data_IF_484521933335
#
_entry.id   IF_484521933335
#
_cell.length_a   1.000
_cell.length_b   1.000
_cell.length_c   1.000
_cell.angle_alpha   90.00
_cell.angle_beta   90.00
_cell.angle_gamma   90.00
#
_symmetry.space_group_name_H-M   'P 1'
#
loop_
_entity.id
_entity.type
_entity.pdbx_description
1 polymer ?
#
# COMPACT_ATOMS: atom_id res chain seq x y z
N UNK A 1 20.99 -6.44 12.40
CA UNK A 1 20.50 -7.26 11.19
C UNK A 1 19.14 -7.79 11.11
N UNK A 2 18.40 -7.67 12.10
CA UNK A 2 17.23 -8.21 12.71
C UNK A 2 16.36 -6.95 11.98
N UNK A 3 16.38 -5.86 12.36
CA UNK A 3 15.87 -4.58 12.05
C UNK A 3 15.85 -4.68 10.30
N UNK A 4 17.28 -4.89 9.97
CA UNK A 4 16.70 -4.82 7.83
C UNK A 4 15.88 -5.85 7.47
N UNK A 5 16.33 -6.72 7.78
CA UNK A 5 15.62 -8.00 7.04
C UNK A 5 13.93 -7.92 7.74
N UNK A 6 12.90 -7.47 9.08
CA UNK A 6 11.89 -7.07 9.04
C UNK A 6 11.37 -6.18 8.58
N UNK A 7 12.24 -4.63 7.97
CA UNK A 7 11.88 -3.81 7.75
C UNK A 7 11.90 -4.64 5.67
N UNK A 8 12.44 -5.23 5.24
CA UNK A 8 12.81 -6.00 3.71
C UNK A 8 11.19 -6.75 3.55
N UNK A 9 11.31 -7.51 4.68
CA UNK A 9 9.76 -8.16 4.56
C UNK A 9 8.48 -7.23 4.87
N UNK A 10 8.35 -6.48 5.57
CA UNK A 10 7.15 -4.76 5.63
C UNK A 10 7.21 -4.70 3.88
N UNK A 11 8.13 -4.85 3.33
CA UNK A 11 8.29 -4.01 2.36
C UNK A 11 7.65 -4.71 1.22
N UNK A 12 7.70 -6.41 1.22
CA UNK A 12 7.58 -7.20 0.52
C UNK A 12 6.03 -7.58 0.79
N UNK A 13 5.40 -7.48 1.98
CA UNK A 13 4.09 -7.85 2.56
C UNK A 13 3.48 -6.67 2.13
N UNK A 14 4.12 -5.08 1.94
CA UNK A 14 3.52 -4.59 1.21
C UNK A 14 2.97 -4.27 -0.32
N UNK A 15 3.91 -4.86 -0.88
CA UNK A 15 3.96 -5.09 -2.60
C UNK A 15 2.65 -6.26 -2.63
N UNK A 16 2.84 -7.29 -1.97
CA UNK A 16 2.33 -8.71 -2.40
C UNK A 16 0.51 -8.60 -1.99
N UNK A 17 0.46 -7.32 -0.84
CA UNK A 17 -1.22 -6.73 -1.01
C UNK A 17 -1.95 -5.69 -1.71
N UNK A 18 -0.78 -5.22 -2.19
CA UNK A 18 -1.26 -4.22 -3.40
C UNK A 18 -1.32 -5.07 -4.52
N UNK A 19 -0.68 -5.69 -5.07
CA UNK A 19 -0.70 -7.17 -5.85
C UNK A 19 -2.45 -7.35 -6.09
N UNK A 20 -2.24 -8.69 -4.62
CA UNK A 20 -3.47 -9.16 -4.43
C UNK A 20 -4.90 -7.90 -4.46
N UNK A 21 -4.82 -6.84 -4.02
CA UNK A 21 -5.76 -6.01 -3.90
C UNK A 21 -6.25 -5.81 -5.64
N UNK A 22 -5.13 -5.53 -6.49
CA UNK A 22 -5.37 -4.86 -7.96
C UNK A 22 -6.13 -6.21 -8.53
N UNK A 23 -5.51 -7.84 -8.23
CA UNK A 23 -6.03 -8.94 -8.93
C UNK A 23 -7.67 -9.34 -8.43
N UNK A 24 -7.71 -8.97 -7.53
CA UNK A 24 -9.18 -8.94 -6.55
C UNK A 24 -10.04 -8.22 -7.30
N UNK A 25 -9.86 -6.89 -7.18
CA UNK A 25 -10.29 -5.83 -8.37
C UNK A 25 -10.62 -6.59 -9.99
N UNK A 26 -9.37 -6.74 -10.02
CA UNK A 26 -9.92 -6.91 -11.52
C UNK A 26 -10.38 -8.43 -11.74
N UNK A 27 -10.71 -9.55 -11.21
CA UNK A 27 -11.47 -11.03 -10.52
C UNK A 27 -12.86 -10.43 -10.55
N UNK A 28 -13.24 -8.84 -9.14
CA UNK A 28 -14.50 -8.47 -9.40
C UNK A 28 -14.88 -7.91 -10.47
N UNK A 29 -14.60 -7.60 -11.80
CA UNK A 29 -14.77 -6.78 -12.75
C UNK A 29 -15.06 -5.30 -12.51
N UNK A 30 -14.75 -4.44 -11.56
CA UNK A 30 -14.96 -3.22 -10.93
C UNK A 30 -14.72 -2.09 -12.02
N UNK A 31 -14.55 -2.67 -13.37
CA UNK A 31 -13.99 -1.47 -14.07
C UNK A 31 -12.53 -1.17 -13.91
N UNK A 32 -11.60 -0.37 -14.72
CA UNK A 32 -10.07 -0.21 -14.78
C UNK A 32 -9.83 0.03 -13.06
N UNK A 33 -9.50 -1.07 -12.93
CA UNK A 33 -8.81 -0.60 -11.26
C UNK A 33 -7.30 0.10 -11.62
N UNK A 34 -7.40 1.61 -11.75
CA UNK A 34 -6.22 2.11 -12.18
C UNK A 34 -6.10 2.84 -10.54
N UNK A 35 -4.65 2.70 -10.45
CA UNK A 35 -3.80 3.09 -8.99
C UNK A 35 -4.74 4.07 -8.38
N UNK A 36 -4.94 5.09 -9.22
CA UNK A 36 -5.46 6.94 -8.88
C UNK A 36 -6.65 6.37 -8.28
N UNK A 37 -7.85 5.49 -8.78
CA UNK A 37 -9.28 5.37 -8.24
C UNK A 37 -8.62 4.85 -7.06
N UNK A 38 -8.15 3.72 -6.91
CA UNK A 38 -8.29 2.75 -5.57
C UNK A 38 -7.80 3.55 -4.32
N UNK A 39 -6.91 4.92 -5.01
CA UNK A 39 -6.03 5.64 -3.96
C UNK A 39 -7.09 6.52 -3.51
N UNK A 40 -8.24 6.85 -4.81
CA UNK A 40 -9.00 8.61 -4.62
C UNK A 40 -10.09 7.68 -3.42
N UNK A 41 -10.36 6.21 -3.53
CA UNK A 41 -11.57 5.60 -2.43
C UNK A 41 -11.32 5.35 -1.55
N UNK A 42 -10.04 4.93 -1.18
CA UNK A 42 -9.29 4.71 -0.46
C UNK A 42 -9.51 5.81 0.85
N UNK A 43 -8.97 7.12 0.11
CA UNK A 43 -9.01 8.50 0.61
C UNK A 43 -10.45 8.99 1.84
N UNK A 44 -11.16 8.80 0.73
CA UNK A 44 -12.50 9.15 0.85
C UNK A 44 -12.97 8.14 2.47
N UNK A 45 -12.25 7.22 2.61
CA UNK A 45 -12.68 6.50 4.04
C UNK A 45 -12.03 6.98 5.27
N UNK A 46 -12.25 7.25 6.31
CA UNK A 46 -11.11 7.09 7.68
C UNK A 46 -10.16 6.54 7.73
N UNK A 47 -10.65 4.88 7.28
CA UNK A 47 -9.49 4.26 7.89
C UNK A 47 -8.28 4.04 6.88
N UNK A 48 -8.87 3.80 5.41
CA UNK A 48 -7.98 4.02 4.08
C UNK A 48 -6.95 5.28 4.04
N UNK A 49 -7.70 6.18 4.48
CA UNK A 49 -7.06 7.75 4.81
C UNK A 49 -5.75 7.24 5.37
N UNK A 50 -5.93 6.72 6.76
CA UNK A 50 -4.70 6.16 8.22
C UNK A 50 -3.89 5.11 7.15
N UNK A 51 -4.39 4.17 6.28
CA UNK A 51 -3.48 2.84 5.91
C UNK A 51 -2.64 3.84 5.11
N UNK A 52 -2.95 5.18 4.00
CA UNK A 52 -2.00 6.31 3.04
C UNK A 52 -1.37 6.50 3.90
N UNK A 53 -1.79 7.35 5.12
CA UNK A 53 -0.30 8.24 5.62
C UNK A 53 0.37 7.64 6.52
N UNK A 54 0.02 5.94 7.04
CA UNK A 54 1.07 4.92 7.07
C UNK A 54 2.07 4.91 6.68
N UNK A 55 1.31 4.49 5.31
CA UNK A 55 2.45 4.00 4.19
C UNK A 55 3.35 5.45 3.76
N UNK A 56 2.58 5.99 3.96
CA UNK A 56 3.41 7.33 3.09
C UNK A 56 4.75 7.68 4.37
N UNK A 57 4.61 7.77 5.25
CA UNK A 57 4.86 8.19 6.87
C UNK A 57 6.42 7.27 6.67
N UNK A 58 5.90 5.45 6.76
CA UNK A 58 7.01 4.43 6.29
C UNK A 58 7.26 4.56 5.84
N UNK A 59 7.80 4.70 4.11
CA UNK A 59 8.44 5.30 3.39
C UNK A 59 9.14 6.44 3.84
N UNK A 60 8.67 7.69 3.80
CA UNK A 60 9.84 8.47 4.19
C UNK A 60 10.61 8.55 5.56
N UNK A 61 10.28 8.00 6.44
CA UNK A 61 11.45 7.23 7.64
C UNK A 61 12.53 6.45 6.94
N UNK A 62 11.76 5.43 6.06
CA UNK A 62 12.67 4.44 5.51
C UNK A 62 13.23 4.86 4.65
N UNK A 63 12.84 5.49 3.25
CA UNK A 63 13.91 6.02 2.02
C UNK A 63 14.62 7.29 2.55
N UNK A 64 13.69 8.44 2.86
CA UNK A 64 14.68 9.40 2.66
C UNK A 64 15.21 9.86 3.80
N UNK A 65 14.83 9.48 5.29
CA UNK A 65 15.73 9.43 6.04
C UNK A 65 17.38 8.62 6.18
N UNK A 66 17.37 7.87 5.57
CA UNK A 66 18.40 7.04 5.07
C UNK A 66 19.20 7.39 3.90
#
# INVERSE_FOLDING_TARGET
MTTGVLLSAAGFLGLLVVGVAIEVCARLGLGPATAGRALGAAMRTTPGRAVVLLTWLWLGVHFLAR
#
